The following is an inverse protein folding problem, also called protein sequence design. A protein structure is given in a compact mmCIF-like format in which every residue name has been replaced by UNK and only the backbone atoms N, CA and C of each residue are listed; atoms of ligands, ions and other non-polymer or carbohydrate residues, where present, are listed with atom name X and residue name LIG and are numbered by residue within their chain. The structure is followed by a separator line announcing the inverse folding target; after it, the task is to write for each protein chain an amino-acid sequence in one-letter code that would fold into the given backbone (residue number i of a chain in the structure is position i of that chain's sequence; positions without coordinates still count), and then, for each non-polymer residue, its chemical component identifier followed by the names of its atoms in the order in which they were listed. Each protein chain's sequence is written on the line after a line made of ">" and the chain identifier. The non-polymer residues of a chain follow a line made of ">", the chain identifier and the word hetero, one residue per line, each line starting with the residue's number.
data_IF_334142965412
#
_entry.id   IF_334142965412
#
_cell.length_a   1.000
_cell.length_b   1.000
_cell.length_c   1.000
_cell.angle_alpha   90.00
_cell.angle_beta   90.00
_cell.angle_gamma   90.00
#
_symmetry.space_group_name_H-M   'P 1'
#
loop_
_entity.id
_entity.type
_entity.pdbx_description
1 polymer ?
#
# COMPACT_ATOMS: atom_id res chain seq x y z
N UNK A 1 -0.91 -10.59 -9.71
CA UNK A 1 0.25 -11.27 -9.88
C UNK A 1 0.38 -11.31 -8.03
N UNK A 2 0.32 -12.72 -7.62
CA UNK A 2 0.52 -12.37 -5.92
C UNK A 2 1.90 -11.84 -5.63
N UNK A 3 1.67 -10.99 -5.09
CA UNK A 3 3.25 -10.48 -4.70
C UNK A 3 3.89 -11.40 -3.40
N UNK A 4 4.70 -12.11 -3.92
CA UNK A 4 5.36 -13.04 -2.72
C UNK A 4 6.23 -12.74 -1.76
N UNK A 5 6.02 -11.68 -0.67
CA UNK A 5 6.17 -10.71 0.01
C UNK A 5 7.70 -12.01 1.62
N UNK A 6 7.11 -12.66 1.41
CA UNK A 6 8.42 -13.70 1.86
C UNK A 6 9.45 -13.30 1.36
N UNK A 7 9.96 -13.15 0.25
CA UNK A 7 10.90 -12.98 -0.50
C UNK A 7 11.58 -11.59 -0.13
N UNK A 8 10.26 -10.78 0.06
CA UNK A 8 10.91 -9.35 0.40
C UNK A 8 11.50 -8.86 2.22
N UNK A 9 11.19 -10.40 2.81
CA UNK A 9 11.27 -10.36 4.44
C UNK A 9 12.55 -11.08 4.42
N UNK A 10 12.95 -11.55 3.67
CA UNK A 10 14.09 -12.76 3.80
C UNK A 10 15.42 -11.67 3.01
N UNK A 11 14.84 -10.70 1.91
CA UNK A 11 15.96 -9.93 1.64
C UNK A 11 16.53 -8.99 2.53
N UNK A 12 15.75 -8.37 3.56
CA UNK A 12 15.81 -7.35 4.36
C UNK A 12 16.76 -8.13 5.55
N UNK A 13 16.27 -9.30 5.46
CA UNK A 13 16.87 -10.16 6.86
C UNK A 13 18.86 -10.47 6.61
N UNK A 14 18.96 -10.83 5.04
CA UNK A 14 19.77 -11.11 4.49
C UNK A 14 20.55 -9.60 4.28
N UNK A 15 20.31 -8.42 4.18
CA UNK A 15 20.77 -7.27 4.25
C UNK A 15 21.18 -7.37 5.36
N UNK A 16 20.37 -6.74 6.71
CA UNK A 16 20.87 -6.68 7.73
C UNK A 16 21.93 -7.56 8.21
N UNK A 17 21.86 -9.08 8.04
CA UNK A 17 22.83 -9.66 8.37
C UNK A 17 24.27 -9.78 7.71
N UNK A 18 24.42 -9.23 6.47
CA UNK A 18 25.64 -8.11 5.74
C UNK A 18 25.87 -7.22 6.30
N UNK A 19 24.77 -6.20 7.10
CA UNK A 19 25.40 -5.20 7.70
C UNK A 19 26.57 -5.64 9.24
N UNK A 20 25.66 -6.44 9.51
CA UNK A 20 26.80 -6.88 10.88
C UNK A 20 27.78 -6.91 10.76
N UNK A 21 28.00 -8.30 9.75
CA UNK A 21 29.23 -8.86 9.14
C UNK A 21 30.02 -7.92 8.44
N UNK A 22 29.53 -6.72 8.04
CA UNK A 22 30.38 -5.81 7.29
C UNK A 22 30.63 -4.70 8.70
N UNK A 23 30.05 -4.57 9.91
CA UNK A 23 30.56 -3.70 10.89
C UNK A 23 31.48 -4.38 11.61
N UNK A 24 31.14 -5.70 12.33
CA UNK A 24 32.05 -6.48 13.00
C UNK A 24 33.76 -7.06 11.94
N UNK A 25 33.58 -6.81 10.80
CA UNK A 25 34.59 -7.37 10.26
C UNK A 25 36.15 -7.04 10.51
N UNK A 26 37.39 -7.69 10.26
CA UNK A 26 38.09 -7.66 10.79
C UNK A 26 39.54 -8.48 10.12
N UNK A 27 40.77 -7.84 10.07
CA UNK A 27 41.76 -8.84 9.42
C UNK A 27 42.74 -8.45 10.14
N UNK A 28 43.78 -9.69 10.46
CA UNK A 28 45.17 -9.44 11.13
C UNK A 28 46.08 -8.99 10.36
N UNK A 29 46.38 -8.92 9.20
CA UNK A 29 47.05 -8.29 8.16
C UNK A 29 46.56 -6.65 7.68
N UNK A 30 45.73 -6.14 8.74
CA UNK A 30 45.32 -4.79 7.83
C UNK A 30 45.56 -3.78 8.81
N UNK A 31 45.73 -2.78 8.54
CA UNK A 31 45.65 -1.49 9.62
C UNK A 31 44.41 -1.07 9.90
N UNK A 32 44.48 0.01 10.97
CA UNK A 32 43.14 0.12 11.38
C UNK A 32 42.27 1.07 10.19
N UNK A 33 43.03 1.75 9.55
CA UNK A 33 42.50 2.15 8.80
C UNK A 33 42.25 1.85 7.08
N UNK A 34 43.02 0.40 6.91
CA UNK A 34 42.58 -0.89 5.98
C UNK A 34 40.91 -1.43 6.00
N UNK A 35 41.13 -1.66 7.89
CA UNK A 35 40.21 -2.12 8.26
C UNK A 35 38.55 -1.30 8.02
N UNK A 36 38.74 0.01 7.90
CA UNK A 36 37.59 1.12 8.09
C UNK A 36 36.56 0.74 6.62
N UNK A 37 38.14 0.77 5.40
CA UNK A 37 38.08 1.19 4.55
C UNK A 37 37.35 -0.37 3.71
N UNK A 38 37.55 -1.41 4.25
CA UNK A 38 37.06 -2.53 3.56
C UNK A 38 35.62 -2.76 4.40
N UNK A 39 35.23 -2.12 5.80
CA UNK A 39 34.26 -2.48 6.39
C UNK A 39 33.18 -1.70 5.11
N UNK A 40 33.40 -0.32 5.00
CA UNK A 40 32.60 0.27 4.02
C UNK A 40 31.91 0.23 2.91
N UNK A 41 33.88 -0.57 2.72
CA UNK A 41 33.16 -1.72 0.85
C UNK A 41 32.19 -2.44 1.09
N UNK A 42 32.17 -3.10 2.18
CA UNK A 42 31.14 -4.51 2.71
C UNK A 42 30.17 -3.49 2.51
N UNK A 43 29.76 -2.47 3.40
CA UNK A 43 28.22 -2.06 3.49
C UNK A 43 27.92 -1.15 2.13
N UNK A 44 29.05 -1.04 1.62
CA UNK A 44 28.30 -0.36 -0.33
C UNK A 44 27.88 -1.84 -0.77
N UNK A 45 28.29 -2.78 -0.41
CA UNK A 45 28.57 -4.25 -1.76
C UNK A 45 26.96 -4.91 -1.16
N UNK A 46 26.71 -4.65 0.43
CA UNK A 46 25.77 -4.74 0.66
C UNK A 46 24.23 -4.21 0.63
N UNK A 47 24.29 -2.58 0.34
CA UNK A 47 23.17 -2.21 -0.10
C UNK A 47 23.11 -2.15 -1.61
N UNK A 48 23.87 -2.69 -2.53
CA UNK A 48 23.80 -2.58 -3.72
C UNK A 48 23.57 -4.07 -3.87
N UNK A 49 23.46 -5.26 -3.24
CA UNK A 49 23.00 -6.23 -3.43
C UNK A 49 21.01 -6.14 -2.76
N UNK A 50 20.89 -5.76 -1.75
CA UNK A 50 19.91 -4.80 -1.59
C UNK A 50 18.81 -4.63 -2.20
N UNK A 51 19.27 -3.47 -3.12
CA UNK A 51 18.75 -2.70 -3.85
C UNK A 51 18.27 -3.36 -5.05
N UNK A 52 19.02 -4.27 -5.59
CA UNK A 52 18.81 -5.22 -6.40
C UNK A 52 17.46 -6.15 -6.17
N UNK A 53 17.03 -6.18 -5.45
CA UNK A 53 15.81 -7.08 -4.71
C UNK A 53 14.77 -6.03 -4.26
N UNK A 54 14.74 -4.36 -4.65
CA UNK A 54 13.94 -3.52 -3.93
C UNK A 54 12.72 -4.26 -5.58
N UNK A 55 11.24 -4.18 -5.06
CA UNK A 55 10.51 -4.39 -6.10
C UNK A 55 10.75 -2.67 -6.90
N UNK A 56 10.27 -2.74 -8.27
CA UNK A 56 10.20 -1.75 -9.14
C UNK A 56 9.38 -0.87 -8.71
N UNK A 57 9.57 0.92 -8.42
CA UNK A 57 8.74 1.46 -8.41
C UNK A 57 7.16 1.79 -9.24
N UNK A 58 6.00 1.40 -8.78
CA UNK A 58 5.25 1.46 -9.89
C UNK A 58 4.81 2.89 -10.50
N UNK A 59 4.60 3.05 -11.37
CA UNK A 59 4.60 4.42 -12.40
C UNK A 59 3.49 4.82 -11.87
N UNK A 60 3.02 6.21 -11.19
CA UNK A 60 1.54 6.72 -11.33
C UNK A 60 0.70 6.33 -11.89
N UNK A 61 0.63 6.12 -13.34
CA UNK A 61 -0.75 5.50 -14.16
C UNK A 61 -0.74 3.94 -13.48
N UNK A 62 -0.04 3.60 -12.89
CA UNK A 62 -0.31 1.86 -12.59
C UNK A 62 -0.69 1.99 -10.95
N UNK A 63 -0.75 3.27 -10.83
CA UNK A 63 -1.39 3.64 -9.68
C UNK A 63 -2.85 3.65 -9.03
N UNK A 64 -3.30 4.28 -10.30
CA UNK A 64 -4.73 4.79 -10.94
C UNK A 64 -5.60 3.60 -10.07
N UNK A 65 -6.34 4.24 -9.30
CA UNK A 65 -7.31 3.71 -8.72
C UNK A 65 -8.29 3.22 -9.80
N UNK A 66 -8.71 1.70 -9.33
CA UNK A 66 -9.84 1.47 -10.18
C UNK A 66 -11.18 1.00 -10.13
N UNK A 67 -11.37 1.98 -9.15
CA UNK A 67 -12.90 1.86 -8.45
C UNK A 67 -13.26 2.57 -9.29
N UNK A 68 -13.18 4.05 -9.76
CA UNK A 68 -14.07 5.25 -10.36
C UNK A 68 -14.59 4.59 -12.03
N UNK A 69 -13.34 3.60 -12.46
CA UNK A 69 -14.14 3.04 -13.57
C UNK A 69 -14.88 2.05 -13.83
N UNK A 70 -14.82 1.15 -12.55
CA UNK A 70 -15.68 0.04 -12.04
C UNK A 70 -17.35 1.22 -11.72
N UNK A 71 -17.16 1.87 -11.29
CA UNK A 71 -18.39 2.81 -10.85
C UNK A 71 -18.69 3.26 -12.43
N UNK A 72 -17.96 3.62 -13.12
CA UNK A 72 -18.62 4.27 -14.33
C UNK A 72 -19.14 3.04 -15.62
N UNK A 73 -18.86 1.78 -15.34
CA UNK A 73 -18.66 0.87 -15.95
C UNK A 73 -20.63 0.83 -15.56
N UNK A 74 -20.93 0.92 -14.27
CA UNK A 74 -22.48 0.34 -14.05
C UNK A 74 -23.26 1.55 -14.43
N UNK A 75 -23.19 2.82 -15.66
CA UNK A 75 -24.37 3.61 -16.37
C UNK A 75 -24.75 2.90 -17.01
N UNK A 76 -26.38 2.76 -17.08
CA UNK A 76 -26.70 2.12 -17.98
C UNK A 76 -26.48 2.62 -19.48
N UNK A 77 -26.38 1.36 -20.30
CA UNK A 77 -26.33 1.00 -22.00
C UNK A 77 -27.36 1.29 -23.08
N UNK A 78 -28.29 1.13 -22.42
CA UNK A 78 -30.00 1.17 -23.22
C UNK A 78 -31.19 1.19 -22.43
N UNK A 79 -32.10 1.47 -23.42
CA UNK A 79 -33.75 1.76 -23.12
C UNK A 79 -33.79 0.69 -21.93
N UNK A 80 -33.73 -0.63 -22.17
CA UNK A 80 -34.45 -1.16 -20.86
C UNK A 80 -33.42 -1.04 -19.60
N UNK A 81 -32.04 -0.89 -19.95
CA UNK A 81 -31.54 -0.72 -18.46
C UNK A 81 -31.71 0.20 -18.17
N UNK A 82 -31.96 1.76 -18.49
CA UNK A 82 -32.57 2.44 -17.73
C UNK A 82 -34.27 2.31 -17.07
N UNK A 83 -35.24 1.77 -17.90
CA UNK A 83 -36.30 0.83 -17.04
C UNK A 83 -35.98 -0.08 -16.22
N UNK A 84 -35.05 -0.52 -16.39
CA UNK A 84 -34.37 -1.21 -14.69
C UNK A 84 -34.01 -0.51 -13.62
N UNK A 85 -32.84 0.60 -14.33
CA UNK A 85 -32.62 1.29 -12.92
C UNK A 85 -33.70 2.48 -12.27
N UNK A 86 -34.56 2.94 -13.16
CA UNK A 86 -35.63 3.56 -12.98
C UNK A 86 -36.28 2.90 -11.68
N UNK A 87 -36.84 1.64 -12.20
CA UNK A 87 -37.54 0.74 -11.18
C UNK A 87 -36.73 0.48 -9.67
N UNK A 88 -35.62 -0.24 -10.26
CA UNK A 88 -34.69 0.08 -8.85
C UNK A 88 -34.61 1.19 -7.81
N UNK A 89 -34.50 2.21 -8.44
CA UNK A 89 -34.74 3.74 -7.79
C UNK A 89 -36.17 4.51 -7.18
N UNK A 90 -36.58 3.62 -7.81
CA UNK A 90 -38.12 3.69 -7.27
C UNK A 90 -38.60 3.01 -6.37
N UNK A 91 -37.86 1.57 -5.81
CA UNK A 91 -37.77 0.88 -4.76
C UNK A 91 -37.33 1.03 -3.29
N UNK A 92 -35.75 2.08 -3.70
CA UNK A 92 -34.96 2.45 -3.02
C UNK A 92 -35.96 4.00 -2.50
N UNK A 93 -36.30 4.88 -3.35
CA UNK A 93 -37.02 5.78 -2.79
C UNK A 93 -38.41 5.47 -1.51
N UNK A 94 -38.89 4.35 -2.11
CA UNK A 94 -39.90 3.98 -1.39
C UNK A 94 -39.76 3.52 0.04
N UNK A 95 -38.10 2.93 0.22
CA UNK A 95 -37.34 2.45 1.68
C UNK A 95 -37.23 3.35 2.02
N UNK A 96 -36.73 4.35 1.47
CA UNK A 96 -36.04 6.03 2.00
C UNK A 96 -37.49 6.74 2.75
N UNK A 97 -38.21 6.76 2.10
CA UNK A 97 -39.73 7.41 2.66
C UNK A 97 -40.20 6.17 3.89
N UNK A 98 -40.19 5.50 4.26
CA UNK A 98 -40.65 4.32 5.18
C UNK A 98 -39.75 4.26 6.53
N UNK A 99 -38.46 5.50 5.98
CA UNK A 99 -37.80 6.17 7.25
C UNK A 99 -36.33 5.15 7.07
N UNK A 100 -36.19 4.60 6.35
CA UNK A 100 -35.07 3.93 6.32
C UNK A 100 -33.78 5.02 5.71
N UNK A 101 -32.50 4.64 6.08
CA UNK A 101 -31.27 5.61 5.72
C UNK A 101 -30.56 4.86 5.06
N UNK A 102 -30.45 5.87 3.30
CA UNK A 102 -29.36 5.42 2.39
C UNK A 102 -28.26 4.10 2.54
N UNK A 103 -27.98 4.58 3.59
CA UNK A 103 -26.29 3.75 4.22
C UNK A 103 -26.94 2.22 4.56
N UNK A 104 -28.09 1.90 5.11
CA UNK A 104 -28.65 0.82 5.24
C UNK A 104 -29.32 0.21 4.31
N UNK A 105 -29.60 0.96 2.99
CA UNK A 105 -30.27 0.24 1.86
C UNK A 105 -29.02 -0.19 1.17
N UNK A 106 -28.11 0.33 1.26
CA UNK A 106 -26.72 -0.09 0.28
C UNK A 106 -26.02 -0.91 0.72
N UNK A 107 -26.15 -1.41 2.54
CA UNK A 107 -25.74 -2.55 3.01
C UNK A 107 -26.54 -3.67 2.79
N UNK A 108 -27.97 -3.57 2.77
CA UNK A 108 -28.98 -4.42 2.64
C UNK A 108 -28.98 -4.98 0.76
N UNK A 109 -28.76 -4.49 0.02
CA UNK A 109 -28.71 -4.30 -1.29
C UNK A 109 -27.95 -5.74 -1.79
N UNK A 110 -28.55 -6.67 -2.83
CA UNK A 110 -28.57 -7.87 -3.11
C UNK A 110 -27.96 -7.84 -4.13
N UNK A 111 -29.29 -6.84 -5.28
CA UNK A 111 -28.86 -6.41 -6.82
C UNK A 111 -27.76 -5.52 -7.26
N UNK A 112 -26.93 -5.86 -8.11
CA UNK A 112 -26.27 -4.89 -8.75
C UNK A 112 -26.78 -3.69 -9.33
N UNK A 113 -27.94 -4.09 -9.73
CA UNK A 113 -28.87 -3.24 -10.88
C UNK A 113 -28.88 -2.21 -9.71
N UNK A 114 -29.83 -2.31 -8.48
CA UNK A 114 -29.92 -1.73 -7.41
C UNK A 114 -28.75 -0.85 -6.67
N UNK A 115 -27.81 -1.22 -6.69
CA UNK A 115 -26.69 -0.65 -6.25
C UNK A 115 -26.02 0.45 -7.16
N UNK A 116 -26.20 0.33 -9.13
CA UNK A 116 -26.28 1.12 -9.97
C UNK A 116 -26.96 2.16 -9.75
N UNK A 117 -28.54 1.86 -9.87
CA UNK A 117 -29.38 2.98 -9.47
C UNK A 117 -29.52 3.38 -7.77
N UNK A 118 -28.77 3.57 -6.76
CA UNK A 118 -28.34 4.14 -6.09
C UNK A 118 -26.96 5.30 -6.57
N UNK A 119 -25.79 4.45 -7.15
CA UNK A 119 -24.82 5.49 -7.56
C UNK A 119 -24.82 6.33 -8.16
N UNK A 120 -26.43 5.92 -9.51
CA UNK A 120 -26.80 6.99 -10.47
C UNK A 120 -27.63 7.66 -9.68
N UNK A 121 -28.04 7.87 -8.61
CA UNK A 121 -28.72 9.22 -8.18
C UNK A 121 -27.96 9.21 -6.95
N UNK A 122 -26.63 9.59 -6.38
CA UNK A 122 -25.83 9.42 -5.30
C UNK A 122 -25.70 11.40 -5.44
N UNK A 123 -25.43 11.98 -6.57
CA UNK A 123 -25.11 13.08 -5.98
C UNK A 123 -26.25 14.14 -6.14
N UNK A 124 -27.73 13.72 -6.77
CA UNK A 124 -28.67 13.92 -6.61
C UNK A 124 -29.39 13.63 -5.15
N UNK A 125 -29.19 13.14 -4.76
CA UNK A 125 -29.60 12.36 -2.94
C UNK A 125 -29.01 13.31 -2.22
N UNK A 126 -27.22 13.37 -2.75
CA UNK A 126 -26.70 14.26 -1.53
C UNK A 126 -26.75 15.50 -1.65
N UNK A 127 -26.86 16.63 -2.92
CA UNK A 127 -27.79 17.73 -3.46
C UNK A 127 -28.78 18.00 -2.46
N UNK A 128 -29.69 16.95 -2.56
CA UNK A 128 -31.27 17.11 -1.79
C UNK A 128 -30.96 16.89 0.06
N UNK A 129 -29.79 16.67 0.59
CA UNK A 129 -29.41 16.74 1.79
C UNK A 129 -29.34 18.30 2.17
N UNK A 130 -30.01 18.68 2.96
CA UNK A 130 -29.33 19.91 3.34
C UNK A 130 -28.31 20.11 4.35
N UNK A 131 -26.68 19.61 3.50
CA UNK A 131 -25.39 19.86 3.78
C UNK A 131 -24.79 20.55 3.72
N UNK A 132 -23.49 21.07 3.79
CA UNK A 132 -22.55 22.08 3.52
C UNK A 132 -21.75 21.25 2.74
N UNK A 133 -21.52 19.86 2.68
CA UNK A 133 -20.62 19.19 1.72
C UNK A 133 -21.19 18.14 0.77
N UNK A 134 -22.30 18.43 -0.41
CA UNK A 134 -22.80 17.52 -0.75
C UNK A 134 -22.12 16.59 -1.94
N UNK A 135 -20.78 17.39 -2.28
CA UNK A 135 -19.57 16.45 -3.19
C UNK A 135 -18.97 15.33 -1.91
N UNK A 136 -18.59 15.42 -0.49
CA UNK A 136 -18.08 14.74 0.11
C UNK A 136 -19.33 13.39 0.30
N UNK A 137 -20.29 14.16 0.45
CA UNK A 137 -21.43 12.69 1.01
C UNK A 137 -21.92 11.69 -0.55
N UNK A 138 -21.35 12.52 -1.49
CA UNK A 138 -21.75 12.20 -2.99
C UNK A 138 -21.01 10.44 -3.04
N UNK A 139 -19.42 11.10 -2.58
CA UNK A 139 -18.04 10.11 -2.51
C UNK A 139 -18.13 9.37 -1.55
N UNK A 140 -18.82 9.70 -0.41
CA UNK A 140 -18.78 8.91 0.27
C UNK A 140 -20.09 7.43 0.34
N UNK A 141 -21.02 7.46 -0.58
CA UNK A 141 -21.86 6.85 -0.91
C UNK A 141 -21.30 6.41 -1.86
N UNK A 142 -20.51 6.81 -2.91
CA UNK A 142 -19.88 6.29 -4.13
C UNK A 142 -18.27 4.75 -3.62
N UNK A 143 -18.03 5.04 -2.47
CA UNK A 143 -17.18 4.23 -1.82
C UNK A 143 -18.10 3.16 -1.09
N UNK A 144 -19.08 3.81 -0.50
CA UNK A 144 -20.63 2.31 0.32
C UNK A 144 -20.95 1.87 -0.53
N UNK A 145 -20.95 2.12 -1.98
CA UNK A 145 -21.81 1.11 -3.27
C UNK A 145 -20.36 0.29 -3.47
N UNK A 146 -19.35 0.69 -3.93
CA UNK A 146 -18.25 0.01 -4.61
C UNK A 146 -17.79 -1.20 -3.48
N UNK A 147 -17.57 -0.85 -2.05
CA UNK A 147 -17.45 -1.62 -0.86
C UNK A 147 -18.58 -2.90 -0.46
N UNK A 148 -19.85 -2.53 -0.99
CA UNK A 148 -20.82 -3.54 -1.46
C UNK A 148 -20.82 -4.32 -2.63
N UNK A 149 -20.40 -3.80 -3.90
CA UNK A 149 -20.18 -4.56 -4.86
C UNK A 149 -19.09 -5.20 -4.39
N UNK A 150 -18.25 -5.07 -3.91
CA UNK A 150 -17.00 -6.60 -3.67
C UNK A 150 -17.43 -7.68 -2.13
N UNK A 151 -18.40 -6.94 -1.46
CA UNK A 151 -19.32 -7.70 -0.99
C UNK A 151 -20.78 -9.03 -0.99
N UNK A 152 -20.88 -8.54 -2.57
CA UNK A 152 -21.82 -9.02 -3.20
C UNK A 152 -21.27 -9.90 -4.58
N UNK A 153 -19.97 -10.03 -4.61
CA UNK A 153 -19.17 -10.84 -5.60
C UNK A 153 -19.20 -10.42 -6.89
N UNK A 154 -19.72 -9.11 -7.28
CA UNK A 154 -19.74 -8.34 -8.17
C UNK A 154 -17.73 -8.63 -8.71
N UNK A 155 -17.70 -9.57 -9.75
CA UNK A 155 -16.78 -9.89 -10.45
C UNK A 155 -15.60 -8.39 -10.91
N UNK A 156 -15.97 -7.54 -11.99
CA UNK A 156 -15.54 -6.37 -12.04
C UNK A 156 -14.80 -5.49 -10.46
N UNK A 157 -15.41 -5.30 -9.35
CA UNK A 157 -15.55 -4.96 -8.05
C UNK A 157 -14.01 -5.66 -7.35
N UNK A 158 -14.68 -6.95 -7.85
CA UNK A 158 -13.64 -7.68 -6.92
C UNK A 158 -12.31 -7.70 -7.46
N UNK A 159 -12.03 -8.43 -8.80
CA UNK A 159 -10.97 -7.80 -9.39
C UNK A 159 -9.90 -6.27 -9.53
N UNK A 160 -10.98 -5.25 -9.34
CA UNK A 160 -10.33 -4.50 -9.58
C UNK A 160 -9.65 -3.78 -7.85
N UNK A 161 -10.63 -4.74 -6.78
CA UNK A 161 -10.08 -4.08 -5.34
C UNK A 161 -9.13 -4.96 -5.21
N UNK A 162 -8.66 -6.65 -5.98
CA UNK A 162 -7.76 -7.54 -5.36
C UNK A 162 -6.58 -6.63 -6.36
N UNK A 163 -6.60 -5.78 -7.39
CA UNK A 163 -5.50 -5.11 -8.25
C UNK A 163 -5.06 -3.99 -7.47
N UNK A 164 -5.93 -3.22 -6.96
CA UNK A 164 -5.38 -1.93 -5.67
C UNK A 164 -5.02 -2.57 -4.96
N UNK A 165 -5.35 -3.57 -4.08
CA UNK A 165 -4.56 -4.22 -2.38
C UNK A 165 -3.23 -4.66 -3.43
N UNK A 166 -3.21 -5.21 -4.65
CA UNK A 166 -1.89 -6.19 -4.64
C UNK A 166 -0.76 -4.56 -4.84
N UNK A 167 -1.45 -3.72 -5.99
CA UNK A 167 -0.43 -2.31 -5.99
C UNK A 167 -0.25 -1.61 -4.83
N UNK A 168 -1.44 -1.48 -3.93
CA UNK A 168 -1.20 -1.10 -2.56
C UNK A 168 0.18 -1.80 -2.28
N UNK A 169 0.45 -2.87 -2.05
CA UNK A 169 1.41 -3.87 -1.00
C UNK A 169 2.68 -3.86 -1.78
N UNK A 170 2.57 -3.56 -2.82
CA UNK A 170 4.06 -3.72 -4.32
C UNK A 170 4.13 -2.24 -3.54
N UNK A 171 3.66 -1.05 -3.65
CA UNK A 171 4.63 0.22 -3.32
C UNK A 171 4.75 0.21 -1.50
N UNK A 172 4.02 0.00 -0.76
CA UNK A 172 4.55 0.22 -0.05
C UNK A 172 5.83 -1.09 0.68
N UNK A 173 5.70 -1.81 -0.15
CA UNK A 173 7.13 -2.42 -0.15
C UNK A 173 8.60 -2.16 -0.31
N UNK A 174 8.17 -1.34 -1.85
CA UNK A 174 8.77 -0.46 -2.27
C UNK A 174 9.43 0.52 -1.43
N UNK A 175 9.07 1.14 -0.75
CA UNK A 175 9.17 2.82 0.09
C UNK A 175 9.79 2.26 1.47
N UNK A 176 9.22 1.13 2.03
CA UNK A 176 10.13 0.67 3.19
C UNK A 176 11.06 0.10 2.88
N UNK A 177 11.06 -0.58 1.61
CA UNK A 177 12.83 -1.43 1.67
C UNK A 177 13.75 0.06 0.86
N UNK A 178 12.93 0.91 0.14
CA UNK A 178 13.74 2.39 -0.51
C UNK A 178 14.15 2.87 1.20
N UNK A 179 13.68 3.21 2.12
CA UNK A 179 13.70 3.98 2.76
C UNK A 179 14.82 3.03 3.86
N UNK A 180 15.06 1.55 4.01
CA UNK A 180 15.96 0.56 4.40
C UNK A 180 17.22 1.08 3.96
N UNK A 181 17.60 1.42 2.65
CA UNK A 181 19.10 1.56 2.39
C UNK A 181 19.78 2.41 3.01
N UNK A 182 18.43 3.70 3.79
CA UNK A 182 18.95 4.52 4.35
C UNK A 182 19.26 4.37 6.03
N UNK A 183 19.67 5.05 7.08
CA UNK A 183 19.32 4.94 7.88
C UNK A 183 18.41 4.46 9.05
N UNK A 184 17.00 4.64 8.61
CA UNK A 184 15.94 4.34 9.27
C UNK A 184 14.73 4.05 8.07
N UNK A 185 13.79 3.09 8.64
CA UNK A 185 12.11 3.45 7.71
C UNK A 185 11.65 4.29 8.68
N UNK A 186 10.89 5.00 7.89
CA UNK A 186 9.94 5.93 8.63
C UNK A 186 8.33 5.27 9.14
N UNK A 187 7.77 6.20 9.91
CA UNK A 187 6.13 5.80 10.40
C UNK A 187 5.30 5.64 9.40
N UNK A 188 5.80 6.61 8.37
CA UNK A 188 4.71 6.58 7.56
C UNK A 188 4.56 5.26 6.24
N UNK A 189 5.72 4.86 5.99
CA UNK A 189 5.95 3.98 5.62
C UNK A 189 5.34 2.41 5.81
N UNK A 190 6.01 2.53 7.48
CA UNK A 190 5.53 0.98 8.20
C UNK A 190 4.13 0.74 8.03
N UNK A 191 3.31 2.24 8.01
CA UNK A 191 2.15 2.64 8.57
C UNK A 191 1.39 1.79 7.33
N UNK A 192 1.95 2.52 6.10
CA UNK A 192 1.10 1.92 4.90
C UNK A 192 1.29 0.58 4.58
N UNK A 193 2.60 -0.08 5.00
CA UNK A 193 2.54 -1.68 5.10
C UNK A 193 2.13 -2.32 5.63
N UNK A 194 1.68 -1.74 6.90
CA UNK A 194 0.83 -2.47 8.15
C UNK A 194 -0.42 -2.57 7.57
N UNK A 195 -1.01 -1.46 6.62
CA UNK A 195 -2.74 -1.15 5.97
C UNK A 195 -2.64 -2.55 4.99
N UNK A 196 -1.39 -2.11 4.24
CA UNK A 196 -1.76 -2.81 2.24
C UNK A 196 -1.14 -4.31 2.59
N UNK A 197 -0.79 -4.90 3.76
CA UNK A 197 0.19 -6.14 3.88
C UNK A 197 0.41 -6.50 5.35
N UNK A 198 -0.66 -6.44 6.38
CA UNK A 198 -0.18 -7.35 7.61
C UNK A 198 -0.02 -8.41 8.06
N UNK A 199 0.40 -9.01 7.67
CA UNK A 199 0.99 -10.01 7.61
C UNK A 199 2.82 -10.02 6.89
N UNK A 200 3.04 -9.35 6.26
CA UNK A 200 4.68 -9.39 5.78
C UNK A 200 4.68 -8.00 6.78
N UNK A 201 4.27 -6.80 7.42
CA UNK A 201 4.44 -6.04 8.27
C UNK A 201 5.14 -6.93 9.88
N UNK A 202 3.90 -7.98 10.00
CA UNK A 202 4.69 -8.33 11.29
C UNK A 202 5.76 -9.39 10.70
N UNK A 203 6.13 -9.83 9.79
CA UNK A 203 7.09 -10.63 9.56
C UNK A 203 8.39 -9.93 9.66
N UNK A 204 8.11 -8.52 8.98
CA UNK A 204 9.59 -7.50 8.83
C UNK A 204 9.83 -7.05 10.51
N UNK A 205 8.77 -6.60 11.03
CA UNK A 205 8.71 -6.70 13.01
C UNK A 205 9.55 -7.18 13.87
N UNK A 206 9.27 -9.31 13.25
CA UNK A 206 10.10 -9.83 13.30
C UNK A 206 11.77 -9.72 13.53
N UNK A 207 11.74 -10.15 11.60
CA UNK A 207 12.94 -9.88 11.27
C UNK A 207 13.88 -8.49 11.58
N UNK A 208 13.29 -7.36 11.71
CA UNK A 208 14.08 -5.87 12.59
C UNK A 208 14.57 -6.22 14.33
N UNK A 209 13.35 -6.83 15.03
CA UNK A 209 13.87 -7.20 16.37
C UNK A 209 15.00 -8.33 16.46
N UNK A 210 15.31 -9.25 15.34
CA UNK A 210 16.34 -10.11 15.65
C UNK A 210 17.24 -9.71 14.91
N UNK A 211 17.65 -8.94 14.30
CA UNK A 211 18.72 -8.18 13.51
C UNK A 211 19.61 -7.47 13.93
N UNK A 212 19.25 -6.56 14.80
CA UNK A 212 20.12 -5.79 15.56
C UNK A 212 19.11 -5.27 17.01
N UNK A 213 19.31 -6.33 17.80
CA UNK A 213 18.36 -6.02 19.38
C UNK A 213 18.74 -5.17 20.21
N UNK A 214 20.08 -4.42 20.01
CA UNK A 214 21.10 -3.21 20.73
C UNK A 214 20.83 -2.32 19.87
N UNK A 215 21.18 -2.71 18.28
CA UNK A 215 20.88 -1.10 17.89
C UNK A 215 22.57 -0.64 17.47
N UNK A 216 23.05 -1.93 18.04
CA UNK A 216 24.93 -1.41 17.71
C UNK A 216 25.46 -1.43 16.37
N UNK A 217 24.68 -2.58 15.53
CA UNK A 217 25.02 -2.37 14.13
C UNK A 217 24.68 -1.48 13.47
N UNK A 218 23.63 -1.15 13.76
CA UNK A 218 23.26 0.55 13.22
C UNK A 218 23.98 1.59 13.28
N UNK A 219 24.51 1.37 14.91
CA UNK A 219 25.47 2.86 15.13
C UNK A 219 26.62 3.03 14.51
N UNK A 220 27.20 1.52 14.30
CA UNK A 220 28.16 1.53 13.75
C UNK A 220 28.15 1.57 12.24
N UNK A 221 27.22 1.14 11.23
CA UNK A 221 27.19 1.62 10.11
C UNK A 221 27.04 3.13 10.11
N UNK A 222 25.91 3.49 10.44
CA UNK A 222 25.97 5.18 10.38
C UNK A 222 27.19 5.78 10.85
N UNK A 223 28.41 5.26 11.72
CA UNK A 223 29.50 6.02 11.72
C UNK A 223 30.48 5.94 10.75
N UNK A 224 30.54 4.46 10.09
CA UNK A 224 30.84 4.27 9.01
C UNK A 224 31.05 5.14 7.44
N UNK A 225 29.26 5.57 7.53
CA UNK A 225 28.81 6.09 6.35
C UNK A 225 29.22 8.03 6.63
N UNK A 226 29.56 8.34 8.54
CA UNK A 226 29.77 9.55 8.71
C UNK A 226 31.39 10.26 7.88
N UNK A 227 32.09 8.66 7.88
CA UNK A 227 33.50 9.30 7.96
C UNK A 227 33.84 8.97 6.13
N UNK A 228 32.62 8.85 5.42
CA UNK A 228 32.24 8.46 3.96
C UNK A 228 31.88 9.85 3.23
N UNK A 229 30.83 10.45 4.41
CA UNK A 229 30.35 11.44 3.60
C UNK A 229 31.47 12.85 4.08
N UNK A 230 31.92 12.85 5.56
CA UNK A 230 32.69 13.70 5.47
C UNK A 230 34.08 13.49 4.69
N UNK A 231 34.41 12.72 3.79
CA UNK A 231 35.39 12.98 2.46
C UNK A 231 37.21 12.52 3.43
N UNK A 232 36.68 11.93 4.65
CA UNK A 232 37.62 11.37 5.39
C UNK A 232 38.11 10.00 4.72
N UNK A 233 36.89 9.14 4.33
CA UNK A 233 36.95 7.30 3.62
C UNK A 233 36.62 7.91 1.94
N UNK A 234 37.39 7.02 0.91
CA UNK A 234 37.25 7.25 -0.04
C UNK A 234 37.31 5.83 -0.32
N UNK A 235 36.08 5.40 -0.73
CA UNK A 235 35.85 3.98 -1.14
C UNK A 235 35.43 3.87 -2.87
N UNK A 236 36.39 3.14 -3.17
CA UNK A 236 36.50 3.27 -4.57
C UNK A 236 35.42 1.67 -5.08
#
# INVERSE_FOLDING_TARGET
>A
MTINTKLYVEAYAAYQAELAAAATWTHRDYSNSGITRERARRVVEARKKFQAKIPAALRPETLTDHRPKVLDALAPKSADAVAVHSHEWATVEAALKSGRVIQQVIMEATSVERLAAILSHAEAFAYGQETSDPAGVAADLKSMVYDRLVQVDYEPAVTANTSNEQFAAHQAWHEVMTEALGTDQSLGSLTALHSADPEGYRALAVARATADPTGDVRQAVARIDSLVVSGDLKVG
#
